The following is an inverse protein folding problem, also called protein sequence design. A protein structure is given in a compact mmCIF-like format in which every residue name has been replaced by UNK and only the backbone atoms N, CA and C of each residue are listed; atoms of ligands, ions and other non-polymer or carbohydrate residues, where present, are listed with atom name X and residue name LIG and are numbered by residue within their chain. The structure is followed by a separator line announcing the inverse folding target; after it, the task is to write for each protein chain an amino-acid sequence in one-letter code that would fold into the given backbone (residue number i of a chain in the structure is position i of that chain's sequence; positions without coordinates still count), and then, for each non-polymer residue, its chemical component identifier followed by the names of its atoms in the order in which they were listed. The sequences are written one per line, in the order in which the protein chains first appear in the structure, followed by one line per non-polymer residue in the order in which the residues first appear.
data_IF_970650779595
#
_entry.id   IF_970650779595
#
_cell.length_a   1.000
_cell.length_b   1.000
_cell.length_c   1.000
_cell.angle_alpha   90.00
_cell.angle_beta   90.00
_cell.angle_gamma   90.00
#
_symmetry.space_group_name_H-M   'P 1'
#
loop_
_entity.id
_entity.type
_entity.pdbx_description
1 polymer ?
#
# COMPACT_ATOMS: atom_id res chain seq x y z
N UNK A 1 -3.23 -12.21 6.82
CA UNK A 1 -1.93 -11.81 6.97
C UNK A 1 -1.57 -10.96 7.72
N UNK A 2 -2.41 -9.62 7.41
CA UNK A 2 -2.24 -8.41 8.77
C UNK A 2 -2.17 -9.07 10.29
N UNK A 3 -3.06 -10.16 10.89
CA UNK A 3 -3.03 -10.76 11.89
C UNK A 3 -4.53 -10.12 12.09
N UNK A 4 -5.41 -9.62 11.89
CA UNK A 4 -6.63 -8.88 12.21
C UNK A 4 -7.78 -9.93 12.47
N UNK A 5 -8.02 -11.03 11.36
CA UNK A 5 -8.47 -12.41 11.45
C UNK A 5 -7.84 -13.77 11.29
N UNK A 6 -8.38 -14.67 12.04
CA UNK A 6 -7.83 -15.58 11.41
C UNK A 6 -7.70 -16.52 10.86
N UNK A 7 -7.43 -17.30 9.84
CA UNK A 7 -7.63 -18.35 8.92
C UNK A 7 -8.82 -19.25 9.28
N UNK A 8 -10.21 -19.61 8.48
CA UNK A 8 -11.01 -20.78 9.03
C UNK A 8 -10.04 -21.84 8.87
N UNK A 9 -9.45 -21.84 7.95
CA UNK A 9 -8.39 -23.32 7.55
C UNK A 9 -6.85 -22.70 7.19
N UNK A 10 -6.30 -23.59 7.03
CA UNK A 10 -4.75 -23.60 6.66
C UNK A 10 -3.99 -22.73 7.61
N UNK A 11 -2.77 -22.38 7.28
CA UNK A 11 -1.63 -21.38 7.74
C UNK A 11 -1.14 -20.54 6.88
N UNK A 12 -0.07 -19.45 7.26
CA UNK A 12 0.14 -18.40 6.62
C UNK A 12 1.48 -18.77 7.15
N UNK A 13 2.33 -18.86 6.13
CA UNK A 13 4.09 -18.81 6.57
C UNK A 13 4.33 -17.32 6.07
N UNK A 14 5.44 -17.02 6.84
CA UNK A 14 6.52 -15.84 6.75
C UNK A 14 8.18 -16.29 6.76
N UNK A 15 8.83 -16.30 5.82
CA UNK A 15 10.24 -17.02 5.31
C UNK A 15 9.87 -18.26 6.61
N UNK A 16 9.06 -19.38 6.24
CA UNK A 16 8.84 -20.29 6.83
C UNK A 16 8.48 -20.23 8.05
N UNK A 17 8.65 -19.55 8.96
CA UNK A 17 7.76 -19.36 9.85
C UNK A 17 6.31 -19.14 9.90
N UNK A 18 5.70 -20.22 10.64
CA UNK A 18 3.80 -19.70 11.29
C UNK A 18 3.70 -18.26 11.59
N UNK A 19 2.79 -17.74 10.69
CA UNK A 19 2.37 -16.16 11.40
C UNK A 19 1.51 -16.71 12.12
N UNK A 20 1.73 -16.35 13.37
CA UNK A 20 0.24 -16.10 14.18
C UNK A 20 0.23 -14.64 14.93
N UNK A 21 -0.86 -14.27 14.71
CA UNK A 21 -1.67 -12.86 14.81
C UNK A 21 -0.50 -11.56 14.13
N UNK A 22 -0.62 -10.23 14.66
CA UNK A 22 0.34 -8.97 14.38
C UNK A 22 1.48 -9.38 14.30
N UNK A 23 1.98 -8.92 13.25
CA UNK A 23 3.84 -9.55 13.04
C UNK A 23 4.32 -7.60 13.16
N UNK A 24 5.60 -7.54 13.76
CA UNK A 24 6.12 -6.46 13.37
C UNK A 24 6.74 -6.36 11.80
N UNK A 25 6.64 -7.65 11.08
CA UNK A 25 7.43 -7.26 10.02
C UNK A 25 6.35 -7.16 8.69
N UNK A 26 5.05 -7.09 9.26
CA UNK A 26 3.90 -6.44 8.41
C UNK A 26 3.48 -5.05 8.67
N UNK A 27 3.64 -4.29 7.38
CA UNK A 27 3.10 -2.95 7.63
C UNK A 27 1.96 -3.04 6.92
N UNK A 28 1.17 -2.28 7.63
CA UNK A 28 -0.47 -2.22 6.61
C UNK A 28 -0.91 -0.61 6.16
N UNK A 29 -1.38 -0.26 5.34
CA UNK A 29 -1.95 1.05 4.68
C UNK A 29 -3.30 0.46 4.20
N UNK A 30 -4.16 1.32 5.20
CA UNK A 30 -6.14 0.82 5.21
C UNK A 30 -6.27 1.42 4.31
N UNK A 31 -7.68 1.19 3.58
CA UNK A 31 -8.62 2.37 2.72
C UNK A 31 -8.65 3.29 3.27
N UNK A 32 -9.26 3.47 4.65
CA UNK A 32 -9.36 4.41 5.34
C UNK A 32 -8.32 5.28 6.12
N UNK A 33 -7.97 6.24 5.68
CA UNK A 33 -6.37 7.00 6.60
C UNK A 33 -6.20 6.17 8.00
N UNK A 34 -7.25 6.16 8.62
CA UNK A 34 -6.86 5.72 10.22
C UNK A 34 -5.36 6.60 11.02
N UNK A 35 -5.37 7.83 11.03
CA UNK A 35 -4.43 8.71 11.33
C UNK A 35 -5.39 8.90 12.31
N UNK A 36 -4.61 9.30 13.44
CA UNK A 36 -5.25 9.48 14.74
C UNK A 36 -5.46 11.49 15.03
N UNK A 37 -6.92 11.85 14.71
CA UNK A 37 -7.13 13.22 14.48
C UNK A 37 -6.14 14.37 15.85
N UNK A 38 -6.43 13.90 16.93
CA UNK A 38 -5.56 14.62 17.93
C UNK A 38 -3.89 14.54 17.90
N UNK A 39 -3.23 13.87 16.85
CA UNK A 39 -1.43 13.67 16.75
C UNK A 39 -1.50 14.62 15.22
N UNK A 40 -0.15 15.08 15.02
CA UNK A 40 0.24 15.69 14.03
C UNK A 40 0.52 14.58 12.86
N UNK A 41 0.82 15.26 11.60
CA UNK A 41 1.56 14.50 10.82
C UNK A 41 2.57 13.46 11.39
N UNK A 42 3.27 14.30 11.95
CA UNK A 42 4.97 13.09 12.77
C UNK A 42 4.48 12.84 13.51
N UNK A 43 3.58 13.12 14.78
CA UNK A 43 3.36 12.26 15.20
C UNK A 43 2.71 11.18 15.24
N UNK A 44 1.81 11.52 13.90
CA UNK A 44 1.02 9.66 13.26
C UNK A 44 2.30 8.77 12.82
N UNK A 45 3.01 9.45 11.70
CA UNK A 45 4.19 9.10 11.31
C UNK A 45 4.94 7.97 12.11
N UNK A 46 5.41 9.14 12.98
CA UNK A 46 6.37 8.60 14.36
C UNK A 46 5.82 6.72 15.13
N UNK A 47 4.29 7.20 15.09
CA UNK A 47 3.80 6.14 16.22
C UNK A 47 3.90 4.97 16.82
N UNK A 48 4.27 4.00 15.00
CA UNK A 48 4.85 2.96 15.49
C UNK A 48 5.93 2.81 16.04
N UNK A 49 7.25 3.31 15.28
CA UNK A 49 8.73 2.80 16.26
C UNK A 49 8.50 3.77 17.81
N UNK A 50 7.64 4.95 17.64
CA UNK A 50 7.44 5.11 18.97
C UNK A 50 6.56 4.12 20.71
N UNK A 51 5.98 3.26 19.94
CA UNK A 51 5.20 2.08 20.72
C UNK A 51 6.41 0.98 20.66
N UNK A 52 7.30 0.95 19.98
CA UNK A 52 8.36 0.30 19.94
C UNK A 52 9.56 0.56 21.05
N UNK A 53 9.95 1.59 21.96
CA UNK A 53 10.28 2.27 22.43
C UNK A 53 11.95 2.85 21.63
N UNK A 54 11.43 3.18 20.55
CA UNK A 54 12.73 3.74 19.53
C UNK A 54 12.72 5.08 20.19
N UNK A 55 13.95 5.36 20.34
CA UNK A 55 14.36 7.16 20.98
C UNK A 55 13.98 7.87 19.81
N UNK A 56 13.45 9.26 20.77
CA UNK A 56 12.65 10.18 19.86
C UNK A 56 13.77 10.47 18.84
N UNK A 57 15.00 10.60 19.11
CA UNK A 57 15.75 11.32 18.11
C UNK A 57 15.76 10.55 16.69
N UNK A 58 16.07 9.36 17.05
CA UNK A 58 16.07 8.04 15.92
C UNK A 58 14.60 7.76 14.87
N UNK A 59 13.32 7.73 15.79
CA UNK A 59 12.23 7.55 15.07
C UNK A 59 11.54 9.20 14.41
N UNK A 60 11.96 10.13 15.00
CA UNK A 60 11.62 11.64 14.35
C UNK A 60 12.66 11.61 12.78
N UNK A 61 14.03 11.28 13.07
CA UNK A 61 14.28 11.36 11.54
C UNK A 61 14.33 10.54 10.64
N UNK A 62 13.82 9.49 10.66
CA UNK A 62 13.46 8.74 10.02
C UNK A 62 11.94 8.53 9.62
N UNK A 63 11.00 8.93 10.34
CA UNK A 63 9.33 9.68 10.18
C UNK A 63 9.87 10.82 9.00
N UNK A 64 11.04 11.54 9.23
CA UNK A 64 10.71 13.03 8.40
C UNK A 64 11.52 12.27 6.98
N UNK A 65 12.34 11.35 6.86
CA UNK A 65 12.88 11.06 5.14
C UNK A 65 11.91 10.16 4.74
N UNK A 66 10.37 9.86 5.29
CA UNK A 66 9.33 9.45 4.68
C UNK A 66 8.57 10.47 4.62
N UNK A 67 8.43 10.98 5.54
CA UNK A 67 7.43 12.69 5.44
C UNK A 67 8.35 13.18 4.11
N UNK A 68 9.06 13.06 3.57
CA UNK A 68 9.99 13.82 2.79
C UNK A 68 9.65 13.12 1.19
N UNK A 69 10.08 12.09 1.36
CA UNK A 69 9.60 10.96 0.11
C UNK A 69 8.54 11.04 -0.41
N UNK A 70 7.24 11.09 0.71
CA UNK A 70 5.65 11.01 -0.20
C UNK A 70 5.66 12.69 -0.32
N UNK A 71 6.51 13.83 -0.44
CA UNK A 71 5.84 15.05 -0.42
C UNK A 71 5.41 15.98 0.39
N UNK A 72 5.61 15.71 1.88
CA UNK A 72 4.97 16.30 2.83
C UNK A 72 5.68 16.96 4.01
N UNK A 73 6.99 17.26 3.15
CA UNK A 73 8.09 17.95 3.94
C UNK A 73 7.19 19.53 4.35
N UNK A 74 6.77 20.17 5.78
CA UNK A 74 6.66 21.38 5.61
C UNK A 74 4.93 21.70 5.87
N UNK A 75 4.36 20.07 6.13
CA UNK A 75 3.40 19.40 6.84
C UNK A 75 3.56 18.85 8.30
N UNK A 76 4.93 18.87 8.47
CA UNK A 76 5.28 18.02 10.01
C UNK A 76 3.94 18.50 11.16
N UNK A 77 3.87 19.39 11.43
CA UNK A 77 3.27 20.33 12.39
C UNK A 77 1.40 20.36 11.97
N UNK A 78 0.97 19.80 11.12
CA UNK A 78 -0.19 20.03 10.16
C UNK A 78 -1.43 18.90 11.29
N UNK A 79 -2.31 18.99 11.39
CA UNK A 79 -3.41 18.03 11.88
C UNK A 79 -4.05 17.42 10.98
N UNK A 80 -4.53 16.59 10.82
CA UNK A 80 -5.61 15.35 9.57
C UNK A 80 -6.44 16.17 9.37
N UNK A 81 -7.04 17.59 10.26
CA UNK A 81 -8.30 17.49 9.46
C UNK A 81 -7.82 19.25 8.61
N UNK A 82 -6.74 19.26 8.51
CA UNK A 82 -6.04 20.39 7.57
C UNK A 82 -5.41 20.15 6.77
N UNK A 83 -5.73 18.39 6.24
CA UNK A 83 -4.81 17.76 4.96
C UNK A 83 -6.07 17.33 3.91
N UNK A 84 -5.72 17.47 2.81
CA UNK A 84 -6.75 16.92 1.71
C UNK A 84 -6.70 15.69 1.91
N UNK A 85 -7.55 14.54 1.16
CA UNK A 85 -7.43 12.78 1.02
C UNK A 85 -6.28 12.39 0.73
N UNK A 86 -6.13 12.76 -0.63
CA UNK A 86 -4.44 12.35 -1.14
C UNK A 86 -3.54 12.63 0.55
N UNK A 87 -3.41 13.78 0.61
CA UNK A 87 -2.50 14.16 1.82
C UNK A 87 -2.33 13.31 3.20
N UNK A 88 -3.50 12.76 3.35
CA UNK A 88 -4.60 11.85 4.57
C UNK A 88 -3.66 10.65 3.75
N UNK A 89 -3.85 10.25 3.01
CA UNK A 89 -3.03 8.93 2.45
C UNK A 89 -1.32 8.98 2.19
N UNK A 90 -0.65 9.91 1.80
CA UNK A 90 0.78 9.88 2.14
C UNK A 90 1.21 9.72 3.42
N UNK A 91 0.45 10.02 4.60
CA UNK A 91 0.63 9.98 5.52
C UNK A 91 0.60 8.66 5.75
N UNK A 92 -0.10 7.91 5.85
CA UNK A 92 -0.43 6.89 6.03
C UNK A 92 0.77 5.72 5.24
N UNK A 93 0.78 6.06 4.45
CA UNK A 93 1.74 5.42 3.25
C UNK A 93 3.26 5.95 4.17
N UNK A 94 3.79 6.58 4.27
CA UNK A 94 4.82 7.34 5.27
C UNK A 94 4.58 6.76 6.66
N UNK A 95 3.81 6.44 7.62
CA UNK A 95 3.34 5.74 8.87
C UNK A 95 4.04 4.21 8.63
N UNK A 96 3.03 3.58 7.71
CA UNK A 96 4.15 2.16 7.17
C UNK A 96 5.19 1.95 7.37
N UNK A 97 5.87 3.48 6.22
CA UNK A 97 6.89 2.28 6.08
C UNK A 97 8.18 2.99 7.06
N UNK A 98 7.83 4.05 8.04
CA UNK A 98 8.60 4.47 9.10
C UNK A 98 8.31 3.29 10.38
N UNK A 99 7.49 1.70 10.19
CA UNK A 99 8.01 0.94 11.23
C UNK A 99 8.80 0.40 10.43
N UNK A 100 9.34 0.28 8.94
CA UNK A 100 10.25 -0.64 8.64
C UNK A 100 9.75 -2.19 8.32
N UNK A 101 9.00 -2.02 7.64
CA UNK A 101 8.30 -3.67 7.30
C UNK A 101 9.13 -4.35 6.79
N UNK A 102 8.93 -5.47 6.41
CA UNK A 102 9.42 -6.44 4.85
C UNK A 102 8.09 -6.71 4.54
N UNK A 103 7.37 -6.79 4.70
CA UNK A 103 6.00 -6.88 3.71
C UNK A 103 5.16 -5.57 4.00
N UNK A 104 4.79 -5.01 2.81
CA UNK A 104 3.65 -4.54 3.28
C UNK A 104 1.97 -4.41 2.48
N UNK A 105 1.34 -4.40 3.30
CA UNK A 105 -0.47 -4.81 3.32
C UNK A 105 -0.49 -3.16 2.45
N UNK A 106 -1.63 -3.15 1.38
CA UNK A 106 -1.99 -1.68 0.85
C UNK A 106 -3.56 -2.33 0.53
N UNK A 107 -4.53 -2.46 1.21
CA UNK A 107 -6.06 -2.42 1.00
C UNK A 107 -6.46 -1.16 0.33
N UNK A 108 -7.12 -1.41 -0.80
CA UNK A 108 -7.70 -0.50 -1.48
C UNK A 108 -7.47 1.30 -1.46
N UNK A 109 -6.01 1.09 -1.14
CA UNK A 109 -5.40 2.69 -0.59
C UNK A 109 -5.76 3.77 -1.55
N UNK A 110 -6.42 3.70 -2.81
CA UNK A 110 -6.81 5.02 -3.40
C UNK A 110 -8.27 4.86 -4.36
N UNK A 111 -8.94 4.37 -3.41
CA UNK A 111 -10.33 3.92 -3.69
C UNK A 111 -11.05 5.19 -3.33
N UNK A 112 -10.62 6.38 -2.45
CA UNK A 112 -11.04 7.15 -2.08
C UNK A 112 -10.85 8.53 -3.25
N UNK A 113 -9.50 8.13 -3.64
CA UNK A 113 -9.08 9.40 -4.59
C UNK A 113 -9.77 9.87 -5.98
N UNK A 114 -9.61 11.01 -6.35
CA UNK A 114 -10.08 11.22 -7.59
C UNK A 114 -9.07 10.78 -8.72
N UNK A 115 -8.77 10.84 -9.66
CA UNK A 115 -8.26 10.13 -10.68
C UNK A 115 -6.88 10.73 -10.92
N UNK A 116 -6.90 12.15 -11.00
CA UNK A 116 -5.41 12.60 -10.91
C UNK A 116 -4.94 12.47 -9.94
N UNK A 117 -5.48 12.56 -8.45
CA UNK A 117 -4.49 12.20 -7.62
C UNK A 117 -4.29 10.94 -7.43
N UNK A 118 -4.99 10.01 -7.74
CA UNK A 118 -4.85 8.79 -7.63
C UNK A 118 -3.39 8.29 -8.56
N UNK A 119 -3.19 8.92 -10.07
CA UNK A 119 -1.79 8.32 -10.91
C UNK A 119 -1.24 9.20 -9.70
N UNK A 120 -1.47 10.39 -9.76
CA UNK A 120 0.25 10.42 -9.08
C UNK A 120 0.67 9.81 -7.49
N UNK A 121 -0.23 9.24 -7.17
CA UNK A 121 -0.12 8.29 -5.61
C UNK A 121 0.88 6.84 -6.25
N UNK A 122 -0.05 6.16 -7.08
CA UNK A 122 0.74 5.44 -7.52
C UNK A 122 2.10 5.94 -8.40
N UNK A 123 2.48 6.70 -9.58
CA UNK A 123 3.99 7.13 -9.26
C UNK A 123 4.72 6.89 -8.10
N UNK A 124 3.88 8.10 -7.08
CA UNK A 124 5.13 7.97 -5.76
C UNK A 124 5.47 6.17 -5.19
N UNK A 125 4.47 5.54 -5.65
CA UNK A 125 4.39 4.42 -4.51
C UNK A 125 5.52 3.93 -5.32
N UNK A 126 5.41 3.68 -6.69
CA UNK A 126 6.41 3.03 -7.73
C UNK A 126 8.12 3.68 -7.65
N UNK A 127 8.38 4.89 -6.83
CA UNK A 127 8.78 5.59 -6.69
C UNK A 127 9.65 4.79 -5.24
N UNK A 128 8.87 5.00 -4.06
CA UNK A 128 9.10 4.82 -3.39
C UNK A 128 9.49 2.58 -3.30
N UNK A 129 9.07 2.21 -4.12
CA UNK A 129 9.19 0.80 -3.68
C UNK A 129 10.67 0.85 -4.73
N UNK A 130 10.96 1.30 -5.41
CA UNK A 130 11.76 1.25 -6.64
C UNK A 130 13.18 1.84 -5.54
N UNK A 131 13.21 2.33 -4.40
CA UNK A 131 14.02 2.81 -3.61
C UNK A 131 14.20 1.70 -2.35
N UNK A 132 13.34 1.28 -2.01
CA UNK A 132 12.83 -0.06 -1.02
C UNK A 132 12.76 -1.34 -1.14
N UNK A 133 12.59 -1.22 -2.39
CA UNK A 133 12.63 -2.92 -2.54
C UNK A 133 11.89 -4.04 -1.76
N UNK A 134 10.94 -3.39 -0.87
CA UNK A 134 9.98 -4.13 -0.57
C UNK A 134 9.08 -5.15 -1.06
N UNK A 135 8.35 -6.11 -0.50
CA UNK A 135 7.30 -7.40 -0.76
C UNK A 135 6.18 -6.34 -0.69
N UNK A 136 5.66 -6.14 -1.74
CA UNK A 136 3.91 -5.34 -1.39
C UNK A 136 2.61 -5.81 -2.06
N UNK A 137 1.78 -6.55 -1.35
CA UNK A 137 0.52 -6.88 -1.38
C UNK A 137 -0.35 -6.12 -1.52
N UNK A 138 -0.77 -5.72 -2.73
CA UNK A 138 -1.79 -4.35 -2.86
C UNK A 138 -2.82 -5.06 -3.96
N UNK A 139 -4.24 -4.41 -2.56
CA UNK A 139 -5.70 -4.94 -3.00
C UNK A 139 -6.39 -3.95 -3.56
N UNK A 140 -6.82 -3.77 -4.49
CA UNK A 140 -7.56 -3.19 -5.39
C UNK A 140 -8.92 -3.74 -6.40
N UNK A 141 -9.33 -3.24 -6.50
CA UNK A 141 -11.22 -3.67 -7.72
C UNK A 141 -10.89 -2.92 -8.60
N UNK A 142 -9.21 -2.39 -9.37
CA UNK A 142 -9.56 -1.57 -10.44
C UNK A 142 -8.11 -1.48 -11.30
N UNK A 143 -8.70 -2.85 -12.32
CA UNK A 143 -7.77 -3.72 -12.94
C UNK A 143 -6.36 -2.65 -13.88
N UNK A 144 -6.54 -1.44 -13.66
CA UNK A 144 -5.46 -0.60 -14.21
C UNK A 144 -4.69 -0.60 -13.35
N UNK A 145 -4.92 0.33 -12.38
CA UNK A 145 -3.75 -0.22 -10.61
C UNK A 145 -3.41 -1.27 -10.93
N UNK A 146 -3.55 -2.38 -11.15
CA UNK A 146 -3.22 -3.83 -10.78
C UNK A 146 -2.34 -4.21 -11.94
N UNK A 147 -2.40 -3.44 -13.11
CA UNK A 147 -1.59 -3.74 -14.13
C UNK A 147 -0.39 -3.02 -14.00
N UNK A 148 -0.95 -1.87 -13.75
CA UNK A 148 0.87 -0.86 -13.67
C UNK A 148 1.48 -0.90 -12.42
N UNK A 149 0.92 -1.59 -11.31
CA UNK A 149 1.61 -1.79 -10.07
C UNK A 149 2.27 -2.80 -9.65
N UNK A 150 1.64 -4.00 -10.33
CA UNK A 150 1.64 -5.43 -9.94
C UNK A 150 2.64 -5.84 -11.14
N UNK A 151 3.90 -7.01 -10.14
CA UNK A 151 4.83 -8.11 -11.09
C UNK A 151 4.14 -8.99 -11.46
N UNK A 152 2.96 -9.27 -10.10
CA UNK A 152 2.12 -10.53 -10.45
C UNK A 152 0.79 -10.73 -10.17
N UNK A 153 -0.71 -10.69 -10.88
CA UNK A 153 -1.67 -10.26 -10.42
C UNK A 153 -2.78 -11.35 -10.21
N UNK A 154 -3.31 -11.66 -9.05
CA UNK A 154 -3.67 -12.53 -8.70
C UNK A 154 -5.59 -12.58 -8.86
N UNK A 155 -5.40 -13.21 -10.21
CA UNK A 155 -7.42 -12.49 -10.12
C UNK A 155 -8.56 -13.63 -9.19
N UNK A 156 -9.22 -13.03 -8.12
CA UNK A 156 -10.36 -13.37 -7.85
C UNK A 156 -12.01 -13.35 -8.51
N UNK A 157 -12.04 -14.71 -7.90
CA UNK A 157 -13.76 -15.08 -8.15
C UNK A 157 -14.71 -14.10 -7.79
N UNK A 158 -15.98 -13.55 -7.69
CA UNK A 158 -16.96 -13.53 -6.75
C UNK A 158 -17.16 -14.42 -6.09
N UNK A 159 -17.98 -14.11 -4.46
CA UNK A 159 -17.96 -14.90 -3.49
C UNK A 159 -18.93 -15.82 -4.08
N UNK A 160 -18.21 -17.51 -3.10
CA UNK A 160 -17.42 -17.26 -1.85
C UNK A 160 -15.80 -17.38 -3.35
N UNK A 161 -14.66 -16.36 -2.51
CA UNK A 161 -13.84 -16.38 -3.63
C UNK A 161 -12.86 -17.31 -3.57
N UNK A 162 -12.28 -17.35 -4.93
CA UNK A 162 -11.27 -18.68 -5.00
C UNK A 162 -10.38 -18.08 -6.18
N UNK A 163 -9.34 -18.06 -6.10
CA UNK A 163 -8.21 -17.21 -7.52
C UNK A 163 -8.69 -17.65 -8.71
N UNK A 164 -9.12 -17.77 -9.56
CA UNK A 164 -9.93 -17.60 -11.10
C UNK A 164 -8.19 -18.06 -11.67
N UNK A 165 -7.35 -16.64 -11.76
CA UNK A 165 -5.76 -16.90 -12.33
C UNK A 165 -5.14 -16.14 -12.19
N UNK A 166 -3.78 -16.30 -12.46
CA UNK A 166 -2.60 -15.74 -12.08
C UNK A 166 -1.86 -15.00 -12.63
N UNK A 167 -1.50 -14.06 -12.73
CA UNK A 167 -0.97 -13.46 -14.39
C UNK A 167 0.08 -12.60 -14.03
N UNK A 168 1.06 -13.49 -14.68
CA UNK A 168 2.78 -12.46 -14.59
C UNK A 168 2.94 -11.34 -15.55
N UNK A 169 3.34 -10.76 -14.98
CA UNK A 169 3.34 -9.17 -15.69
C UNK A 169 5.10 -8.49 -15.75
N UNK A 170 5.59 -8.98 -16.95
CA UNK A 170 6.72 -8.36 -17.35
C UNK A 170 7.16 -7.40 -18.00
N UNK A 171 5.57 -6.20 -17.82
CA UNK A 171 5.93 -5.10 -19.01
C UNK A 171 7.14 -4.11 -17.92
N UNK A 172 7.94 -3.80 -18.44
CA UNK A 172 9.23 -2.93 -17.70
C UNK A 172 8.64 -1.71 -17.24
N UNK A 173 9.14 -1.06 -15.82
CA UNK A 173 8.45 0.26 -15.16
C UNK A 173 9.55 1.16 -15.49
N UNK A 174 9.08 3.04 -15.49
CA UNK A 174 7.79 2.83 -15.75
C UNK A 174 6.89 2.30 -16.72
N UNK A 175 5.50 1.80 -16.62
CA UNK A 175 5.07 1.34 -17.19
C UNK A 175 4.05 2.31 -18.03
N UNK A 176 3.73 2.13 -19.05
CA UNK A 176 3.15 3.29 -19.94
C UNK A 176 1.81 2.68 -20.47
N UNK A 177 0.83 3.44 -19.85
CA UNK A 177 -0.80 2.82 -19.67
C UNK A 177 -1.36 2.83 -21.14
N UNK A 178 -0.80 3.62 -21.73
CA UNK A 178 -1.46 3.84 -23.19
C UNK A 178 -0.80 2.57 -24.42
N UNK A 179 -0.01 2.28 -23.71
CA UNK A 179 0.79 1.33 -25.01
C UNK A 179 0.38 -0.30 -24.64
N UNK A 180 0.22 -1.22 -26.14
CA UNK A 180 -0.65 -1.90 -26.95
C UNK A 180 -0.41 -2.83 -26.07
N UNK A 181 0.77 -3.10 -25.05
CA UNK A 181 1.15 -4.88 -24.48
C UNK A 181 0.36 -4.27 -23.16
N UNK A 182 0.68 -3.11 -22.55
CA UNK A 182 -0.43 -3.02 -21.34
C UNK A 182 -2.03 -2.76 -21.25
N UNK A 183 -2.46 -2.34 -22.83
CA UNK A 183 -3.54 -2.60 -23.00
C UNK A 183 -4.54 -4.29 -22.92
N UNK A 184 -3.51 -4.64 -23.69
CA UNK A 184 -3.60 -6.37 -24.43
C UNK A 184 -3.72 -7.02 -22.27
N UNK A 185 -2.96 -6.58 -21.64
CA UNK A 185 -2.82 -7.36 -20.36
C UNK A 185 -3.99 -7.36 -19.34
N UNK A 186 -4.45 -5.75 -19.67
CA UNK A 186 -5.46 -5.17 -18.85
C UNK A 186 -6.96 -5.75 -19.68
N UNK A 187 -6.98 -5.56 -20.63
CA UNK A 187 -7.68 -6.35 -20.92
C UNK A 187 -8.42 -8.05 -21.53
N UNK A 188 -6.97 -8.55 -21.14
CA UNK A 188 -6.92 -9.94 -20.90
C UNK A 188 -7.42 -10.33 -19.55
N UNK A 189 -7.50 -9.43 -18.80
CA UNK A 189 -7.42 -9.68 -17.19
C UNK A 189 -9.00 -8.98 -16.48
N UNK A 190 -9.80 -8.20 -17.62
CA UNK A 190 -11.17 -7.43 -17.78
C UNK A 190 -12.30 -8.74 -18.24
N UNK A 191 -11.63 -8.90 -19.50
CA UNK A 191 -12.55 -10.26 -20.28
C UNK A 191 -12.73 -11.36 -19.08
N UNK A 192 -11.82 -11.45 -18.15
CA UNK A 192 -11.96 -12.83 -17.30
C UNK A 192 -12.38 -12.85 -16.06
N UNK A 193 -12.68 -11.50 -15.23
CA UNK A 193 -12.91 -10.49 -14.15
C UNK A 193 -14.34 -10.92 -14.32
N UNK A 194 -15.25 -11.16 -12.88
CA UNK A 194 -16.62 -11.00 -12.67
C UNK A 194 -17.04 -9.93 -12.39
N UNK A 195 -16.21 -8.70 -12.55
CA UNK A 195 -16.15 -7.26 -12.04
C UNK A 195 -16.92 -6.88 -13.24
N UNK A 196 -17.95 -6.12 -13.39
CA UNK A 196 -19.68 -5.37 -13.90
C UNK A 196 -18.25 -4.01 -14.09
N UNK A 197 -17.92 -3.73 -15.49
CA UNK A 197 -17.61 -2.78 -15.94
C UNK A 197 -18.82 -1.46 -15.79
#
# INVERSE_FOLDING_TARGET
MAGLEKPTSGEIFLDGEPLQGNDPRIGMVFQKWSLLPWKTVMENTEIGPKFRGVDKTTRRAKAQEYLNLVGLQGFENAYPSQLSGGMKQRVGIARAYTNDPEILIMDEPFGALDAQTRYAMEEEVIKIWQKEKRTVIFVTNNIEEAVYLGDRIVLFSERPARIKEIYKNDLPRPRDMISPEFMRLRGTISDNSDLAL
#
